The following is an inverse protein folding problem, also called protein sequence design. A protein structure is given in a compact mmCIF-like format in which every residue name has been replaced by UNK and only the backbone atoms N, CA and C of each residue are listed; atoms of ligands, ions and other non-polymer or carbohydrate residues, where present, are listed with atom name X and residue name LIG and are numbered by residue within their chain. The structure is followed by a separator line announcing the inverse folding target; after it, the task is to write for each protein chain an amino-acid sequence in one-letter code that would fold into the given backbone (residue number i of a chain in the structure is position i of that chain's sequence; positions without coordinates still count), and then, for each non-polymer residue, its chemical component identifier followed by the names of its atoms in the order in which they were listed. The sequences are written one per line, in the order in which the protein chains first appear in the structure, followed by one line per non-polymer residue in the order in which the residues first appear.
data_IF_131081833925
#
_entry.id   IF_131081833925
#
_cell.length_a   1.000
_cell.length_b   1.000
_cell.length_c   1.000
_cell.angle_alpha   90.00
_cell.angle_beta   90.00
_cell.angle_gamma   90.00
#
_symmetry.space_group_name_H-M   'P 1'
#
loop_
_entity.id
_entity.type
_entity.pdbx_description
1 polymer ?
#
# COMPACT_ATOMS: atom_id res chain seq x y z
N UNK A 1 -56.29 -0.90 -16.46
CA UNK A 1 -57.04 -1.69 -16.25
C UNK A 1 -57.12 -2.55 -17.45
N UNK A 2 -56.73 -3.86 -17.59
CA UNK A 2 -56.55 -4.66 -18.55
C UNK A 2 -55.91 -5.89 -18.43
N UNK A 3 -56.63 -6.88 -17.59
CA UNK A 3 -56.67 -7.88 -17.63
C UNK A 3 -55.58 -9.09 -18.36
N UNK A 4 -55.10 -10.06 -17.48
CA UNK A 4 -54.74 -11.28 -17.70
C UNK A 4 -55.35 -11.70 -17.47
N UNK A 5 -55.21 -13.27 -18.23
CA UNK A 5 -55.00 -14.66 -17.78
C UNK A 5 -54.44 -15.77 -18.77
N UNK A 6 -53.69 -16.35 -17.63
CA UNK A 6 -53.50 -17.98 -18.06
C UNK A 6 -53.94 -18.66 -18.89
N UNK A 7 -52.81 -19.79 -19.49
CA UNK A 7 -52.58 -21.19 -19.85
C UNK A 7 -51.32 -21.55 -20.42
N UNK A 8 -50.88 -22.64 -20.24
CA UNK A 8 -51.05 -23.63 -19.49
C UNK A 8 -49.80 -24.61 -19.16
N UNK A 9 -49.56 -25.55 -18.49
CA UNK A 9 -48.66 -26.92 -18.23
C UNK A 9 -47.28 -27.05 -18.80
N UNK A 10 -46.31 -27.68 -18.10
CA UNK A 10 -46.29 -28.82 -18.05
C UNK A 10 -45.25 -29.67 -16.65
N UNK A 11 -46.14 -30.53 -16.18
CA UNK A 11 -44.84 -31.03 -15.00
C UNK A 11 -44.16 -32.29 -15.74
N UNK A 12 -43.10 -32.70 -14.78
CA UNK A 12 -42.25 -33.92 -14.98
C UNK A 12 -41.69 -34.01 -13.34
N UNK A 13 -42.34 -35.16 -13.04
CA UNK A 13 -42.13 -35.75 -11.88
C UNK A 13 -41.81 -36.84 -11.82
N UNK A 14 -40.50 -37.79 -11.18
CA UNK A 14 -39.79 -38.76 -10.29
C UNK A 14 -38.44 -38.61 -9.86
N UNK A 15 -38.72 -39.16 -8.60
CA UNK A 15 -38.24 -39.58 -7.54
C UNK A 15 -37.11 -40.42 -7.95
N UNK A 16 -35.91 -40.47 -7.30
CA UNK A 16 -35.47 -40.63 -6.37
C UNK A 16 -34.35 -42.36 -5.88
N UNK A 17 -33.61 -42.23 -5.27
CA UNK A 17 -32.92 -42.96 -4.24
C UNK A 17 -31.15 -42.82 -4.32
N UNK A 18 -30.92 -41.95 -3.12
CA UNK A 18 -30.76 -42.33 -1.68
C UNK A 18 -29.86 -43.58 -1.32
N UNK A 19 -28.16 -42.99 -1.37
CA UNK A 19 -27.80 -43.81 -0.16
C UNK A 19 -26.92 -42.34 0.51
N UNK A 20 -26.95 -42.15 2.06
CA UNK A 20 -25.88 -41.75 2.76
C UNK A 20 -25.92 -43.11 4.36
N UNK A 21 -24.93 -42.88 4.78
CA UNK A 21 -23.92 -41.91 5.36
C UNK A 21 -22.14 -42.37 5.95
N UNK A 22 -21.69 -41.08 6.16
CA UNK A 22 -20.46 -41.02 7.11
C UNK A 22 -19.47 -40.26 6.68
N UNK A 23 -18.57 -39.38 7.89
CA UNK A 23 -18.90 -38.92 8.96
C UNK A 23 -17.62 -37.77 9.40
N UNK A 24 -17.36 -36.73 8.99
CA UNK A 24 -16.48 -36.08 9.78
C UNK A 24 -16.56 -34.60 9.00
N UNK A 25 -16.93 -33.37 9.73
CA UNK A 25 -16.35 -33.38 11.08
C UNK A 25 -15.94 -32.13 11.38
N UNK A 26 -16.01 -31.14 10.41
CA UNK A 26 -15.91 -29.57 11.09
C UNK A 26 -17.33 -28.25 10.76
N UNK A 27 -18.01 -29.01 11.59
CA UNK A 27 -18.96 -27.69 11.48
C UNK A 27 -18.73 -26.59 11.81
N UNK A 28 -17.99 -25.30 11.02
CA UNK A 28 -18.53 -23.91 11.28
C UNK A 28 -19.48 -23.21 11.93
N UNK A 29 -19.44 -23.07 12.91
CA UNK A 29 -20.90 -22.16 13.62
C UNK A 29 -20.98 -21.40 12.34
N UNK A 30 -22.39 -21.51 12.27
CA UNK A 30 -23.22 -20.30 11.10
C UNK A 30 -22.77 -18.82 11.89
N UNK A 31 -22.16 -17.67 11.33
CA UNK A 31 -22.15 -16.41 11.19
C UNK A 31 -23.11 -15.70 11.90
N UNK A 32 -23.97 -15.66 13.42
CA UNK A 32 -25.20 -15.10 13.54
C UNK A 32 -25.14 -13.90 14.35
N UNK A 33 -24.10 -13.46 14.47
CA UNK A 33 -23.97 -11.95 14.88
C UNK A 33 -23.64 -11.21 14.48
N UNK A 34 -23.71 -10.78 12.77
CA UNK A 34 -23.50 -9.75 11.89
C UNK A 34 -24.97 -8.72 11.94
N UNK A 35 -25.84 -9.52 11.98
CA UNK A 35 -27.36 -8.79 11.83
C UNK A 35 -27.58 -8.16 13.48
N UNK A 36 -27.23 -8.34 14.36
CA UNK A 36 -27.59 -7.87 15.57
C UNK A 36 -26.27 -6.66 15.43
N UNK A 37 -25.09 -6.75 15.00
CA UNK A 37 -24.12 -5.68 15.04
C UNK A 37 -24.55 -4.38 14.86
N UNK A 38 -25.24 -4.52 13.60
CA UNK A 38 -25.30 -3.82 12.22
C UNK A 38 -26.54 -2.78 12.37
N UNK A 39 -27.49 -3.22 13.07
CA UNK A 39 -28.81 -2.72 13.52
C UNK A 39 -28.28 -1.60 15.01
N UNK A 40 -27.51 -2.05 16.00
CA UNK A 40 -26.87 -1.36 16.55
C UNK A 40 -26.47 -0.30 16.31
N UNK A 41 -25.15 -0.36 15.15
CA UNK A 41 -24.45 0.72 14.48
C UNK A 41 -25.32 1.70 14.00
N UNK A 42 -26.70 1.20 13.40
CA UNK A 42 -27.44 2.04 12.38
C UNK A 42 -28.33 3.38 13.72
N UNK A 43 -28.91 2.26 15.29
CA UNK A 43 -29.18 3.02 15.96
C UNK A 43 -27.95 4.13 16.98
N UNK A 44 -26.84 3.41 16.90
CA UNK A 44 -25.62 4.57 17.32
C UNK A 44 -25.20 5.95 16.11
N UNK A 45 -25.61 5.25 14.92
CA UNK A 45 -25.61 6.99 13.80
C UNK A 45 -26.77 8.01 13.98
N UNK A 46 -28.08 7.42 14.55
CA UNK A 46 -28.90 8.33 14.53
C UNK A 46 -28.83 9.17 16.32
N UNK A 47 -27.84 8.53 17.29
CA UNK A 47 -28.30 8.78 18.46
C UNK A 47 -27.23 8.98 19.06
N UNK A 48 -26.09 8.70 19.17
CA UNK A 48 -24.55 8.64 19.58
C UNK A 48 -23.74 9.67 19.40
N UNK A 49 -23.57 11.17 19.66
CA UNK A 49 -22.12 12.21 19.66
C UNK A 49 -21.44 11.40 19.41
N UNK A 50 -20.99 10.37 20.75
CA UNK A 50 -19.63 10.02 20.47
C UNK A 50 -19.29 8.68 19.23
N UNK A 51 -20.44 8.46 18.74
CA UNK A 51 -20.52 7.18 17.20
C UNK A 51 -20.04 8.38 16.54
N UNK A 52 -20.45 9.53 16.41
CA UNK A 52 -20.17 10.38 15.18
C UNK A 52 -18.75 11.02 15.02
N UNK A 53 -18.34 11.08 16.38
CA UNK A 53 -17.17 11.53 16.80
C UNK A 53 -15.63 10.31 16.31
N UNK A 54 -16.23 9.27 16.56
CA UNK A 54 -15.45 7.51 16.44
C UNK A 54 -15.27 7.39 14.84
N UNK A 55 -17.09 7.80 14.27
CA UNK A 55 -16.75 7.72 12.75
C UNK A 55 -15.87 8.46 12.38
N UNK A 56 -15.86 9.71 12.39
CA UNK A 56 -14.77 10.82 12.15
C UNK A 56 -13.83 10.78 12.15
N UNK A 57 -13.32 9.62 13.36
CA UNK A 57 -11.92 9.79 13.53
C UNK A 57 -11.33 8.67 13.16
N UNK A 58 -12.58 7.18 11.98
CA UNK A 58 -11.85 6.41 11.64
C UNK A 58 -11.85 6.28 10.28
N UNK A 59 -12.29 7.32 9.52
CA UNK A 59 -12.41 7.80 8.13
C UNK A 59 -11.13 8.08 7.65
N UNK A 60 -11.38 7.67 6.04
CA UNK A 60 -10.30 8.19 5.31
C UNK A 60 -10.40 9.64 5.18
N UNK A 61 -8.69 9.89 6.20
CA UNK A 61 -8.74 11.53 5.68
C UNK A 61 -8.25 11.67 4.29
N UNK A 62 -7.97 13.15 4.16
CA UNK A 62 -6.95 13.16 2.56
C UNK A 62 -5.70 13.27 2.61
N UNK A 63 -4.98 13.24 3.72
CA UNK A 63 -3.73 12.52 4.26
C UNK A 63 -3.72 11.74 3.76
N UNK A 64 -4.25 10.40 4.16
CA UNK A 64 -3.60 9.05 3.81
C UNK A 64 -3.87 8.78 2.38
N UNK A 65 -4.96 9.00 2.03
CA UNK A 65 -5.03 9.14 0.16
C UNK A 65 -3.77 10.25 -0.33
N UNK A 66 -3.68 11.15 0.08
CA UNK A 66 -2.35 11.80 -0.61
C UNK A 66 -0.90 11.35 -0.39
N UNK A 67 -0.67 10.69 1.11
CA UNK A 67 0.84 9.42 1.28
C UNK A 67 0.42 8.66 0.59
N UNK A 68 -0.47 7.94 -0.04
CA UNK A 68 -0.74 6.81 -1.26
C UNK A 68 -0.34 6.86 -2.43
N UNK A 69 -0.87 8.42 -2.57
CA UNK A 69 -0.52 8.94 -3.91
C UNK A 69 1.12 9.44 -4.55
N UNK A 70 1.62 9.88 -2.92
CA UNK A 70 2.93 10.04 -3.31
C UNK A 70 3.98 9.10 -3.28
N UNK A 71 3.73 7.82 -2.44
CA UNK A 71 4.17 6.50 -2.59
C UNK A 71 4.02 6.34 -3.77
N UNK A 72 2.99 6.16 -4.73
CA UNK A 72 2.75 5.57 -5.95
C UNK A 72 3.71 6.32 -7.01
N UNK A 73 3.69 8.04 -7.11
CA UNK A 73 4.33 9.00 -7.96
C UNK A 73 5.98 8.25 -7.22
N UNK A 74 5.99 8.13 -6.10
CA UNK A 74 7.71 7.50 -5.74
C UNK A 74 7.86 6.92 -6.18
N UNK A 75 7.56 5.97 -6.26
CA UNK A 75 7.75 4.41 -6.85
C UNK A 75 7.81 4.41 -8.50
N UNK A 76 6.70 5.20 -8.92
CA UNK A 76 7.39 5.25 -10.62
C UNK A 76 8.09 5.93 -10.89
N UNK A 77 8.21 7.22 -10.26
CA UNK A 77 9.65 7.99 -10.71
C UNK A 77 10.54 7.63 -10.63
N UNK A 78 11.08 6.84 -9.25
CA UNK A 78 12.07 5.94 -9.01
C UNK A 78 12.45 4.99 -10.23
N UNK A 79 11.41 4.43 -10.21
CA UNK A 79 11.59 3.36 -11.71
C UNK A 79 12.50 4.07 -12.86
N UNK A 80 11.80 5.25 -13.37
CA UNK A 80 12.21 5.80 -14.31
C UNK A 80 13.87 6.71 -14.12
N UNK A 81 14.10 7.43 -13.02
CA UNK A 81 15.53 7.70 -12.45
C UNK A 81 16.38 6.37 -13.03
N UNK A 82 16.49 5.22 -12.09
CA UNK A 82 17.08 4.22 -12.73
C UNK A 82 17.50 3.83 -13.89
N UNK A 83 16.28 3.67 -14.29
CA UNK A 83 16.55 3.62 -16.20
C UNK A 83 17.46 4.63 -16.72
N UNK A 84 16.99 6.36 -16.34
CA UNK A 84 18.26 7.12 -16.77
C UNK A 84 19.61 7.20 -16.44
N UNK A 85 19.97 6.87 -15.18
CA UNK A 85 21.51 6.19 -14.72
C UNK A 85 21.79 5.46 -15.40
N UNK A 86 21.06 4.25 -15.74
CA UNK A 86 21.79 3.37 -15.99
C UNK A 86 22.27 3.64 -18.11
N UNK A 87 21.22 4.27 -18.85
CA UNK A 87 21.41 4.96 -19.76
C UNK A 87 22.57 5.65 -19.94
N UNK A 88 22.57 6.51 -18.64
CA UNK A 88 24.14 7.33 -18.61
C UNK A 88 25.42 6.64 -18.50
N UNK A 89 25.08 5.66 -17.76
CA UNK A 89 26.32 5.02 -17.58
C UNK A 89 26.96 4.20 -18.35
N UNK A 90 25.76 3.42 -19.62
CA UNK A 90 26.04 2.62 -20.80
C UNK A 90 26.75 3.97 -21.21
N UNK A 91 26.08 5.42 -21.77
CA UNK A 91 26.96 6.06 -22.60
C UNK A 91 28.36 6.70 -21.83
N UNK A 92 28.64 6.82 -20.79
CA UNK A 92 29.75 6.54 -20.07
C UNK A 92 30.69 5.66 -20.27
N UNK A 93 30.45 4.45 -20.44
CA UNK A 93 31.22 2.98 -20.91
C UNK A 93 31.65 3.37 -22.31
N UNK A 94 30.60 3.52 -23.24
CA UNK A 94 30.67 3.58 -24.42
C UNK A 94 31.98 4.69 -25.13
N UNK A 95 32.26 5.66 -23.98
CA UNK A 95 33.48 6.47 -24.41
C UNK A 95 34.88 5.95 -23.48
N UNK A 96 34.54 4.41 -23.35
CA UNK A 96 35.99 4.40 -22.78
C UNK A 96 36.77 3.18 -24.44
N UNK A 97 35.28 3.09 -25.22
CA UNK A 97 36.06 2.10 -26.38
C UNK A 97 37.08 3.11 -27.48
N UNK A 98 38.51 3.04 -28.03
CA UNK A 98 39.09 3.97 -28.79
C UNK A 98 38.42 4.14 -29.89
N UNK A 99 37.83 5.67 -29.79
CA UNK A 99 37.20 6.56 -30.83
C UNK A 99 38.52 7.44 -31.58
N UNK A 100 38.97 7.73 -32.51
CA UNK A 100 39.46 8.32 -33.32
C UNK A 100 39.40 9.98 -33.13
N UNK A 101 38.64 10.17 -31.79
CA UNK A 101 38.22 11.54 -30.96
C UNK A 101 39.13 12.56 -31.00
N UNK A 102 39.93 13.77 -30.78
CA UNK A 102 40.83 14.48 -29.73
C UNK A 102 40.48 14.19 -28.48
N UNK A 103 41.34 14.19 -27.73
CA UNK A 103 41.44 13.67 -26.56
C UNK A 103 41.07 14.94 -25.71
N UNK A 104 41.10 15.77 -25.96
CA UNK A 104 40.46 16.97 -25.38
C UNK A 104 38.78 17.09 -25.06
N UNK A 105 38.58 16.74 -26.18
CA UNK A 105 36.53 16.50 -26.58
C UNK A 105 36.54 15.26 -25.44
N UNK A 106 36.62 14.09 -26.10
CA UNK A 106 36.36 12.72 -24.83
C UNK A 106 36.54 13.47 -23.75
N UNK A 107 37.59 13.80 -22.89
CA UNK A 107 37.64 14.39 -21.25
C UNK A 107 36.58 15.52 -21.51
N UNK A 108 36.67 16.23 -22.03
CA UNK A 108 34.53 17.02 -21.53
C UNK A 108 33.65 16.58 -21.60
N UNK A 109 33.43 15.67 -22.57
CA UNK A 109 32.61 14.57 -22.63
C UNK A 109 32.45 13.39 -21.34
N UNK A 110 33.11 13.30 -21.12
CA UNK A 110 33.20 12.55 -19.81
C UNK A 110 32.93 13.28 -19.07
N UNK A 111 33.57 14.11 -18.52
CA UNK A 111 33.72 15.12 -17.45
C UNK A 111 31.56 15.53 -17.60
N UNK A 112 30.93 15.57 -18.32
CA UNK A 112 29.53 16.04 -18.59
C UNK A 112 29.00 15.01 -18.21
N UNK A 113 29.29 13.79 -18.34
CA UNK A 113 28.68 12.89 -17.89
C UNK A 113 28.56 12.29 -16.48
N UNK A 114 29.13 12.94 -16.23
CA UNK A 114 29.75 12.08 -15.38
C UNK A 114 29.11 12.70 -14.37
N UNK A 115 28.76 14.69 -14.48
CA UNK A 115 27.88 15.37 -13.75
C UNK A 115 26.42 14.75 -14.18
N UNK A 116 25.94 14.57 -15.52
CA UNK A 116 25.11 14.14 -15.50
C UNK A 116 24.61 12.64 -14.52
N UNK A 117 25.40 11.83 -14.24
CA UNK A 117 25.09 10.93 -14.04
C UNK A 117 25.03 10.69 -12.69
N UNK A 118 26.27 11.60 -12.10
CA UNK A 118 25.71 12.28 -10.24
C UNK A 118 24.37 13.05 -10.10
N UNK A 119 24.03 14.01 -10.63
CA UNK A 119 22.57 14.60 -11.23
C UNK A 119 22.04 13.65 -10.96
N UNK A 120 21.49 12.55 -11.78
CA UNK A 120 20.49 11.20 -11.61
C UNK A 120 20.88 10.43 -10.82
N UNK A 121 21.63 10.64 -10.02
CA UNK A 121 22.18 9.41 -8.71
C UNK A 121 21.50 10.40 -7.58
N UNK A 122 21.46 11.65 -7.63
CA UNK A 122 21.04 12.36 -6.16
C UNK A 122 19.67 12.35 -6.57
N UNK A 123 18.81 12.56 -7.41
CA UNK A 123 17.41 12.44 -7.77
C UNK A 123 17.24 11.07 -7.85
N UNK A 124 17.66 10.14 -7.98
CA UNK A 124 17.22 8.38 -7.20
C UNK A 124 17.16 8.33 -5.80
N UNK A 125 18.17 9.16 -5.30
CA UNK A 125 18.10 9.22 -3.57
C UNK A 125 16.44 9.85 -3.26
N UNK A 126 16.37 11.20 -3.94
CA UNK A 126 15.46 11.93 -3.51
C UNK A 126 13.87 11.09 -3.41
N UNK A 127 14.10 10.36 -4.42
CA UNK A 127 12.88 9.46 -4.93
C UNK A 127 12.65 8.04 -3.68
N UNK A 128 13.23 7.66 -3.41
CA UNK A 128 14.13 6.75 -2.67
C UNK A 128 13.46 7.15 -1.04
N UNK A 129 13.67 8.40 -0.61
CA UNK A 129 13.54 9.12 0.44
C UNK A 129 12.27 9.49 0.28
N UNK A 130 11.63 9.99 -0.60
CA UNK A 130 9.82 10.53 -0.87
C UNK A 130 9.39 9.23 -0.59
N UNK A 131 9.64 8.10 -1.05
CA UNK A 131 8.74 6.76 -0.40
C UNK A 131 9.15 6.34 0.62
N UNK A 132 9.74 6.11 1.17
CA UNK A 132 10.44 5.68 2.61
C UNK A 132 9.63 6.58 3.55
N UNK A 133 9.69 7.87 3.28
CA UNK A 133 8.78 8.56 4.40
C UNK A 133 7.12 8.53 3.63
N UNK A 134 6.88 8.63 2.46
CA UNK A 134 5.13 8.34 2.04
C UNK A 134 4.70 6.88 3.13
N UNK A 135 5.19 6.02 2.83
CA UNK A 135 5.12 4.71 3.62
C UNK A 135 5.07 4.65 5.55
N UNK A 136 6.07 5.75 6.19
CA UNK A 136 6.27 5.34 7.31
C UNK A 136 5.32 6.65 7.76
N UNK A 137 4.92 7.68 6.75
CA UNK A 137 3.45 8.59 7.20
C UNK A 137 2.00 7.65 7.30
N UNK A 138 2.11 6.73 6.25
CA UNK A 138 0.83 6.18 6.16
C UNK A 138 0.64 5.45 7.64
N UNK A 139 1.65 4.79 7.99
CA UNK A 139 1.86 3.43 9.24
C UNK A 139 1.75 4.52 10.45
N UNK A 140 1.80 6.16 10.66
CA UNK A 140 1.93 6.77 11.69
C UNK A 140 0.35 7.53 11.54
N UNK A 141 -0.14 7.60 10.58
CA UNK A 141 -1.32 8.31 10.08
C UNK A 141 -2.80 6.97 10.68
N UNK A 142 -2.53 5.44 10.68
CA UNK A 142 -3.51 5.15 11.16
C UNK A 142 -2.88 4.52 12.54
N UNK A 143 -1.59 4.35 12.93
CA UNK A 143 -1.95 4.54 14.65
C UNK A 143 -2.39 5.30 15.09
N UNK A 144 -1.88 6.60 14.71
CA UNK A 144 -2.82 7.61 14.84
C UNK A 144 -4.19 7.47 15.15
N UNK A 145 -5.01 7.43 14.39
CA UNK A 145 -6.33 7.08 14.32
C UNK A 145 -6.96 6.07 15.23
N UNK A 146 -6.30 5.14 15.62
CA UNK A 146 -6.53 4.11 16.44
C UNK A 146 -6.52 4.92 17.84
N UNK A 147 -5.09 5.39 18.28
CA UNK A 147 -5.16 6.38 19.35
C UNK A 147 -6.29 7.02 19.86
N UNK A 148 -6.98 7.69 19.00
CA UNK A 148 -8.21 8.44 18.79
C UNK A 148 -9.23 7.67 19.13
N UNK A 149 -9.42 7.13 17.97
CA UNK A 149 -10.46 6.00 18.21
C UNK A 149 -10.82 5.21 19.77
N UNK A 150 -9.65 4.72 20.38
CA UNK A 150 -9.94 4.72 21.44
C UNK A 150 -9.43 5.45 22.43
N UNK A 151 -9.74 6.87 22.54
CA UNK A 151 -9.90 7.80 23.72
C UNK A 151 -11.25 8.11 23.57
N UNK A 152 -11.86 8.12 22.07
CA UNK A 152 -13.19 8.69 22.16
C UNK A 152 -14.30 6.73 22.73
N UNK A 153 -13.84 6.20 22.59
CA UNK A 153 -14.45 4.78 23.45
C UNK A 153 -14.39 5.11 24.57
N UNK A 154 -13.28 5.37 25.58
CA UNK A 154 -13.09 5.78 27.09
C UNK A 154 -13.68 6.46 27.24
N UNK A 155 -14.03 7.81 26.53
CA UNK A 155 -14.67 9.04 27.20
C UNK A 155 -16.50 8.98 26.59
N UNK A 156 -16.46 7.27 26.29
CA UNK A 156 -18.20 7.37 26.12
C UNK A 156 -18.82 7.19 27.02
N UNK A 157 -19.10 6.54 28.30
CA UNK A 157 -19.48 6.17 29.07
C UNK A 157 -20.75 4.92 28.86
N UNK A 158 -21.90 5.58 29.09
CA UNK A 158 -22.89 4.67 28.52
C UNK A 158 -22.82 4.27 27.09
N UNK A 159 -22.25 4.73 26.19
CA UNK A 159 -21.85 4.38 25.09
C UNK A 159 -20.91 3.16 24.92
N UNK A 160 -20.16 2.79 26.01
CA UNK A 160 -18.72 2.18 25.58
C UNK A 160 -18.86 0.91 25.09
N UNK A 161 -20.08 0.07 25.99
CA UNK A 161 -20.15 -1.09 25.43
C UNK A 161 -20.51 -1.97 24.02
N UNK A 162 -21.07 -0.26 23.32
CA UNK A 162 -21.66 -0.51 22.04
C UNK A 162 -20.60 0.01 20.93
N UNK A 163 -19.87 0.60 21.44
CA UNK A 163 -18.59 1.52 20.24
C UNK A 163 -17.17 0.17 20.84
N UNK A 164 -17.21 -0.44 21.90
CA UNK A 164 -16.11 -1.83 21.83
C UNK A 164 -15.66 -2.67 20.80
N UNK A 165 -17.25 -3.14 20.01
CA UNK A 165 -16.98 -4.39 19.38
C UNK A 165 -16.89 -2.97 18.10
N UNK A 166 -17.08 -2.29 17.98
CA UNK A 166 -16.62 -1.36 16.46
C UNK A 166 -14.92 -1.08 16.80
N UNK A 167 -14.42 -0.29 17.54
CA UNK A 167 -13.19 -0.25 18.14
C UNK A 167 -12.25 -1.81 17.94
N UNK A 168 -13.19 -2.82 18.17
CA UNK A 168 -11.88 -4.20 18.29
C UNK A 168 -12.30 -4.46 16.74
N UNK A 169 -12.87 -4.36 16.00
CA UNK A 169 -12.89 -4.63 14.22
C UNK A 169 -12.07 -3.39 13.88
N UNK A 170 -11.72 -2.19 14.19
CA UNK A 170 -10.79 -0.99 13.61
C UNK A 170 -9.66 -1.66 14.34
N UNK A 171 -9.20 -2.23 15.14
CA UNK A 171 -7.70 -2.33 15.12
C UNK A 171 -7.81 -3.48 14.95
N UNK A 172 -8.66 -4.81 14.26
CA UNK A 172 -8.15 -6.04 13.49
C UNK A 172 -7.97 -5.68 12.13
N UNK A 173 -8.35 -4.54 11.40
CA UNK A 173 -8.47 -3.69 10.38
C UNK A 173 -7.10 -3.10 10.36
N UNK A 174 -6.56 -2.62 11.30
CA UNK A 174 -5.28 -1.49 11.29
C UNK A 174 -4.29 -2.50 11.17
N UNK A 175 -4.55 -3.45 12.12
CA UNK A 175 -3.19 -4.77 12.09
C UNK A 175 -3.09 -5.25 10.76
N UNK A 176 -4.08 -5.76 10.30
CA UNK A 176 -3.98 -6.15 8.36
C UNK A 176 -3.56 -5.28 7.79
N UNK A 177 -3.67 -3.96 7.85
CA UNK A 177 -3.19 -3.00 7.23
C UNK A 177 -1.95 -2.71 7.37
N UNK A 178 -1.68 -2.32 8.85
CA UNK A 178 -0.26 -2.69 8.80
C UNK A 178 0.86 -3.98 8.60
N UNK A 179 0.26 -4.84 9.09
CA UNK A 179 0.96 -5.82 8.25
C UNK A 179 1.61 -5.84 6.74
N UNK A 180 -0.09 -5.84 6.36
CA UNK A 180 0.45 -5.21 3.99
C UNK A 180 1.06 -4.28 4.45
N UNK A 181 1.18 -3.33 4.89
CA UNK A 181 2.14 -2.15 4.12
C UNK A 181 3.57 -2.38 5.19
N UNK A 182 4.00 -2.76 6.39
CA UNK A 182 4.99 -3.18 6.60
C UNK A 182 5.95 -4.61 5.96
N UNK A 183 5.24 -4.96 5.41
CA UNK A 183 6.07 -5.94 3.72
C UNK A 183 6.09 -5.23 3.08
N UNK A 184 5.29 -4.04 2.74
CA UNK A 184 5.74 -3.05 1.31
C UNK A 184 7.02 -2.28 1.37
N UNK A 185 6.82 -1.64 2.87
CA UNK A 185 8.24 -1.26 3.40
C UNK A 185 9.37 -1.79 3.64
N UNK A 186 9.64 -3.13 3.90
CA UNK A 186 10.35 -3.84 3.91
C UNK A 186 11.84 -4.05 2.64
N UNK A 187 9.90 -4.33 1.66
CA UNK A 187 10.31 -4.72 0.33
C UNK A 187 11.06 -3.94 -0.90
N UNK A 188 10.30 -2.25 -0.10
CA UNK A 188 10.97 -0.82 -0.91
C UNK A 188 12.40 -0.52 -0.07
N UNK A 189 12.24 -1.01 1.58
CA UNK A 189 14.13 -0.34 2.01
C UNK A 189 15.09 -1.76 1.15
N UNK A 190 14.72 -3.03 1.27
CA UNK A 190 15.71 -3.58 1.00
C UNK A 190 15.90 -3.51 -0.73
N UNK A 191 15.06 -3.19 -1.79
CA UNK A 191 15.03 -2.67 -2.67
C UNK A 191 15.97 -1.20 -2.79
N UNK A 192 16.31 -0.27 -2.08
CA UNK A 192 16.39 0.81 -1.65
C UNK A 192 18.52 0.66 -0.89
N UNK A 193 18.27 -1.03 -0.34
CA UNK A 193 20.09 -0.83 0.27
C UNK A 193 20.24 -1.52 -0.99
N UNK A 194 20.07 -2.07 -1.60
CA UNK A 194 20.26 -2.96 -2.79
C UNK A 194 20.47 -2.34 -3.99
N UNK A 195 20.38 -1.14 -4.38
CA UNK A 195 20.09 -0.38 -5.46
C UNK A 195 21.42 0.87 -4.98
N UNK A 196 21.13 1.07 -3.61
CA UNK A 196 22.59 2.14 -3.19
C UNK A 196 23.90 1.61 -3.26
N UNK A 197 24.23 0.13 -3.01
CA UNK A 197 24.99 -0.76 -3.21
C UNK A 197 25.52 -0.52 -4.51
N UNK A 198 24.61 -1.13 -5.75
CA UNK A 198 24.81 -1.23 -6.75
C UNK A 198 24.55 0.20 -7.27
N UNK A 199 24.86 1.59 -7.06
CA UNK A 199 25.10 2.72 -7.48
C UNK A 199 26.45 2.91 -7.01
N UNK A 200 26.94 2.66 -5.87
CA UNK A 200 28.11 2.80 -4.86
C UNK A 200 29.30 2.05 -6.31
N UNK A 201 29.15 0.76 -6.72
CA UNK A 201 29.59 -0.14 -7.28
C UNK A 201 29.78 0.21 -8.25
N UNK A 202 28.74 0.71 -8.86
CA UNK A 202 29.04 1.20 -10.57
C UNK A 202 29.62 2.57 -10.58
N UNK A 203 29.30 3.43 -9.94
CA UNK A 203 30.77 4.68 -9.93
C UNK A 203 31.97 4.37 -9.72
N UNK A 204 32.17 3.34 -8.88
CA UNK A 204 33.63 3.04 -8.53
C UNK A 204 34.15 2.35 -9.66
N UNK A 205 33.74 1.47 -10.57
CA UNK A 205 33.78 0.92 -11.44
C UNK A 205 34.35 2.05 -13.09
N UNK A 206 33.05 2.95 -13.11
CA UNK A 206 33.34 3.99 -13.89
C UNK A 206 34.64 4.86 -13.25
N UNK A 207 35.41 4.58 -12.18
CA UNK A 207 36.36 5.56 -11.79
C UNK A 207 35.44 6.92 -11.65
N UNK A 208 34.06 7.59 -11.50
CA UNK A 208 33.66 8.43 -10.67
C UNK A 208 33.81 8.52 -9.78
N UNK A 209 33.83 7.56 -8.60
CA UNK A 209 33.90 7.54 -7.42
C UNK A 209 35.57 6.82 -7.35
N UNK A 210 35.86 7.18 -6.04
CA UNK A 210 37.40 6.96 -6.10
C UNK A 210 37.10 5.54 -4.82
N UNK A 211 37.55 4.30 -5.06
CA UNK A 211 37.84 3.24 -4.22
C UNK A 211 38.48 3.82 -2.97
N UNK A 212 37.88 4.28 -1.93
CA UNK A 212 38.60 3.82 -0.30
C UNK A 212 39.55 3.01 -0.33
#
# INVERSE_FOLDING_TARGET
MRDNPLSDTLSVKVRSSSVAPDSSGTKVPPFRNEAGANRTEQALRKSSPAFNKFQQATQTRPVEAALSDVATDASITLRTAISDTSDLLAQYRALAVPASEDSSVLAQRRTDLSARILHSVDFEFDCMDALAAALTGLQRVDATKLTVARDIVSQAGSHEAKLAPLLARREQQSADFQAARSKDASVALQIIERRTSQIVEQLARAGILKAE
#
